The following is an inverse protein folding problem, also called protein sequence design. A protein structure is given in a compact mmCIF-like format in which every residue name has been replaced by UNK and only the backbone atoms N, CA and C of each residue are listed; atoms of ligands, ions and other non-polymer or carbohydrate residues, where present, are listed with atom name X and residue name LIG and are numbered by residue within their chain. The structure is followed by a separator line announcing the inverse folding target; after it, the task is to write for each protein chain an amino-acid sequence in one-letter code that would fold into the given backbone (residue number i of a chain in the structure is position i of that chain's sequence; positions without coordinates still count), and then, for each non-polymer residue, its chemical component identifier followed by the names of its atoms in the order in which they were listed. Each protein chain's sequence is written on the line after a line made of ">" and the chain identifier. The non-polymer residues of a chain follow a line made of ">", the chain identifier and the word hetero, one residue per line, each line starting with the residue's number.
data_IF_343373025455
#
_entry.id   IF_343373025455
#
_cell.length_a   1.000
_cell.length_b   1.000
_cell.length_c   1.000
_cell.angle_alpha   90.00
_cell.angle_beta   90.00
_cell.angle_gamma   90.00
#
_symmetry.space_group_name_H-M   'P 1'
#
loop_
_entity.id
_entity.type
_entity.pdbx_description
1 polymer ?
#
# COMPACT_ATOMS: atom_id res chain seq x y z
N UNK A 1 -6.40 -22.66 -48.73
CA UNK A 1 -6.97 -23.49 -47.73
C UNK A 1 -7.22 -21.86 -46.96
N UNK A 2 -8.15 -21.74 -46.45
CA UNK A 2 -8.40 -20.60 -45.38
C UNK A 2 -7.55 -21.17 -43.88
N UNK A 3 -7.25 -19.45 -43.30
CA UNK A 3 -6.43 -19.64 -42.12
C UNK A 3 -7.54 -19.25 -41.20
N UNK A 4 -8.02 -20.24 -40.30
CA UNK A 4 -9.11 -19.75 -39.27
C UNK A 4 -8.10 -19.10 -38.13
N UNK A 5 -8.85 -17.53 -38.45
CA UNK A 5 -8.46 -16.70 -36.92
C UNK A 5 -9.35 -16.96 -35.99
N UNK A 6 -8.65 -18.11 -35.65
CA UNK A 6 -10.23 -18.15 -33.99
C UNK A 6 -8.77 -16.91 -33.04
N UNK A 7 -9.74 -16.29 -31.65
CA UNK A 7 -9.55 -15.90 -30.54
C UNK A 7 -7.73 -15.99 -30.50
N UNK A 8 -7.07 -14.97 -30.46
CA UNK A 8 -5.45 -15.01 -30.04
C UNK A 8 -5.67 -15.58 -29.07
N UNK A 9 -4.59 -16.90 -29.04
CA UNK A 9 -4.06 -17.29 -27.97
C UNK A 9 -3.23 -16.46 -26.34
N UNK A 10 -4.13 -16.59 -25.58
CA UNK A 10 -3.71 -15.72 -24.71
C UNK A 10 -2.00 -16.30 -24.02
N UNK A 11 -0.83 -15.09 -24.42
CA UNK A 11 0.37 -15.60 -23.43
C UNK A 11 0.31 -16.39 -22.20
N UNK A 12 0.99 -17.83 -22.30
CA UNK A 12 0.75 -18.35 -21.17
C UNK A 12 1.75 -17.97 -20.39
N UNK A 13 2.28 -18.20 -18.95
CA UNK A 13 3.67 -18.00 -18.00
C UNK A 13 4.13 -19.31 -18.15
N UNK A 14 5.24 -19.15 -17.80
CA UNK A 14 5.98 -20.58 -17.76
C UNK A 14 6.04 -21.12 -16.21
N UNK A 15 6.03 -22.68 -16.31
CA UNK A 15 5.97 -23.46 -15.19
C UNK A 15 7.08 -22.66 -14.19
N UNK A 16 7.92 -22.65 -14.28
CA UNK A 16 9.22 -22.13 -13.90
C UNK A 16 8.72 -20.60 -12.96
N UNK A 17 8.18 -19.84 -13.80
CA UNK A 17 7.41 -18.75 -13.07
C UNK A 17 6.14 -18.54 -12.44
N UNK A 18 5.33 -19.78 -12.76
CA UNK A 18 4.20 -19.98 -11.43
C UNK A 18 4.76 -20.50 -10.31
N UNK A 19 5.91 -21.29 -10.10
CA UNK A 19 6.64 -21.70 -9.20
C UNK A 19 7.22 -21.22 -8.39
N UNK A 20 7.98 -19.97 -8.90
CA UNK A 20 8.68 -18.95 -7.99
C UNK A 20 8.16 -18.55 -7.10
N UNK A 21 6.64 -17.44 -8.08
CA UNK A 21 5.86 -16.89 -7.20
C UNK A 21 4.93 -17.56 -6.56
N UNK A 22 4.27 -18.44 -6.31
CA UNK A 22 4.07 -19.20 -5.15
C UNK A 22 4.79 -19.11 -3.85
N UNK A 23 6.08 -19.92 -4.58
CA UNK A 23 7.13 -20.02 -3.55
C UNK A 23 7.38 -18.75 -2.76
N UNK A 24 7.74 -17.89 -3.92
CA UNK A 24 7.97 -16.01 -2.86
C UNK A 24 6.67 -16.17 -2.10
N UNK A 25 5.79 -15.70 -2.28
CA UNK A 25 4.33 -16.16 -1.99
C UNK A 25 4.30 -16.73 -0.33
N UNK A 26 4.75 -18.08 -0.43
CA UNK A 26 4.30 -19.16 0.54
C UNK A 26 5.61 -18.80 1.96
N UNK A 27 6.47 -17.46 1.45
CA UNK A 27 7.40 -17.43 2.76
C UNK A 27 6.20 -16.57 3.42
N UNK A 28 7.00 -16.60 5.17
CA UNK A 28 6.37 -16.17 6.47
C UNK A 28 5.96 -14.67 6.36
N UNK A 29 4.81 -13.87 6.40
CA UNK A 29 5.14 -12.62 6.77
C UNK A 29 4.32 -11.82 4.96
N UNK A 30 4.69 -12.45 4.09
CA UNK A 30 4.44 -12.02 2.64
C UNK A 30 3.17 -11.73 2.38
N UNK A 31 2.31 -11.17 1.87
CA UNK A 31 1.19 -11.01 1.19
C UNK A 31 0.91 -11.63 -0.12
N UNK A 32 -0.21 -12.26 -0.48
CA UNK A 32 0.01 -12.31 -2.17
C UNK A 32 -0.08 -11.52 -2.89
N UNK A 33 -1.22 -10.42 -2.22
CA UNK A 33 -1.18 -9.03 -3.03
C UNK A 33 0.12 -8.26 -3.81
N UNK A 34 1.15 -8.08 -2.48
CA UNK A 34 2.43 -7.40 -2.50
C UNK A 34 3.18 -8.12 -3.71
N UNK A 35 3.40 -9.43 -3.19
CA UNK A 35 3.28 -10.42 -4.54
C UNK A 35 2.91 -10.07 -6.47
N UNK A 36 1.81 -10.44 -6.21
CA UNK A 36 1.40 -9.76 -7.15
C UNK A 36 1.65 -8.33 -8.27
N UNK A 37 1.50 -7.99 -6.78
CA UNK A 37 2.01 -6.40 -7.37
C UNK A 37 3.43 -5.85 -7.96
N UNK A 38 4.20 -6.74 -7.25
CA UNK A 38 6.18 -6.89 -7.64
C UNK A 38 5.94 -8.02 -8.67
N UNK A 39 5.22 -8.70 -9.66
CA UNK A 39 5.19 -9.51 -10.55
C UNK A 39 4.15 -8.76 -11.58
N UNK A 40 3.67 -7.72 -11.13
CA UNK A 40 2.66 -7.19 -12.27
C UNK A 40 1.70 -8.09 -12.76
N UNK A 41 1.24 -8.96 -11.76
CA UNK A 41 -0.02 -10.26 -11.92
C UNK A 41 -1.03 -9.81 -10.92
N UNK A 42 -2.40 -10.28 -11.67
CA UNK A 42 -3.03 -9.91 -10.47
C UNK A 42 -3.35 -11.13 -9.49
N UNK A 43 -3.71 -10.74 -8.74
CA UNK A 43 -3.37 -11.81 -7.08
C UNK A 43 -4.61 -12.37 -7.09
N UNK A 44 -5.60 -12.40 -7.74
CA UNK A 44 -6.17 -13.79 -8.30
C UNK A 44 -5.71 -15.46 -8.97
N UNK A 45 -4.79 -14.74 -9.91
CA UNK A 45 -3.90 -15.48 -10.46
C UNK A 45 -2.95 -16.74 -9.68
N UNK A 46 -2.17 -15.62 -8.43
CA UNK A 46 -1.28 -16.28 -8.10
C UNK A 46 -2.25 -16.93 -6.66
N UNK A 47 -3.49 -16.50 -6.23
CA UNK A 47 -3.78 -17.82 -5.68
C UNK A 47 -4.29 -18.78 -6.19
N UNK A 48 -4.65 -18.10 -7.38
CA UNK A 48 -5.15 -19.69 -8.64
C UNK A 48 -3.72 -20.78 -8.44
N UNK A 49 -2.73 -20.53 -8.80
CA UNK A 49 -1.73 -21.34 -8.56
C UNK A 49 -1.13 -21.80 -7.61
N UNK A 50 -0.96 -21.07 -6.25
CA UNK A 50 -1.24 -21.89 -4.69
C UNK A 50 -2.08 -22.79 -4.94
N UNK A 51 -3.56 -22.77 -5.26
CA UNK A 51 -4.64 -23.61 -5.29
C UNK A 51 -4.17 -25.02 -6.10
N UNK A 52 -3.17 -24.65 -7.75
CA UNK A 52 -3.33 -25.44 -8.10
C UNK A 52 -1.89 -26.82 -7.78
N UNK A 53 -0.74 -25.90 -7.30
CA UNK A 53 0.36 -26.16 -6.29
C UNK A 53 -0.26 -27.02 -5.48
N UNK A 54 -1.12 -27.21 -4.66
CA UNK A 54 -1.77 -27.54 -3.03
C UNK A 54 -2.72 -29.12 -3.66
N UNK A 55 -3.24 -28.43 -4.74
CA UNK A 55 -4.08 -29.76 -5.55
C UNK A 55 -2.84 -30.90 -6.29
N UNK A 56 -1.91 -30.39 -6.90
CA UNK A 56 -1.12 -31.61 -7.35
C UNK A 56 -1.05 -31.47 -9.28
N UNK A 57 -1.65 -30.33 -9.20
CA UNK A 57 -1.62 -30.07 -10.93
C UNK A 57 -0.31 -29.25 -11.33
N UNK A 58 0.42 -28.26 -10.67
CA UNK A 58 1.54 -27.94 -10.74
C UNK A 58 2.89 -28.57 -10.26
N UNK A 59 3.46 -29.77 -10.67
CA UNK A 59 4.22 -30.29 -10.39
C UNK A 59 5.76 -29.76 -11.22
N UNK A 60 6.90 -29.89 -10.20
CA UNK A 60 8.20 -29.10 -10.96
C UNK A 60 8.87 -28.75 -9.67
N UNK A 61 10.39 -28.55 -10.08
CA UNK A 61 11.04 -28.11 -9.04
C UNK A 61 11.32 -27.18 -9.03
N UNK A 62 10.85 -26.07 -7.81
CA UNK A 62 10.71 -24.50 -7.87
C UNK A 62 12.59 -24.14 -7.65
N UNK A 63 12.61 -22.92 -8.82
CA UNK A 63 14.21 -22.41 -8.57
C UNK A 63 14.15 -22.22 -7.14
N UNK A 64 15.54 -21.74 -7.18
CA UNK A 64 16.28 -21.40 -5.50
C UNK A 64 15.74 -19.86 -5.41
N UNK A 65 15.28 -19.74 -4.13
CA UNK A 65 15.05 -18.53 -3.60
C UNK A 65 15.59 -17.45 -3.29
N UNK A 66 16.63 -16.63 -3.81
CA UNK A 66 17.14 -15.31 -2.81
C UNK A 66 16.39 -14.95 -1.40
N UNK A 67 17.18 -15.40 -0.42
CA UNK A 67 16.14 -15.19 1.13
C UNK A 67 15.94 -13.56 1.29
N UNK A 68 16.56 -13.01 0.55
CA UNK A 68 16.51 -11.40 -0.19
C UNK A 68 15.63 -11.12 -0.39
N UNK A 69 14.60 -11.51 -1.52
CA UNK A 69 13.60 -10.75 -2.30
C UNK A 69 12.37 -10.86 -1.37
N UNK A 70 12.59 -11.47 0.06
CA UNK A 70 11.39 -12.35 0.31
C UNK A 70 11.38 -10.96 1.29
N UNK A 71 12.64 -10.98 2.51
CA UNK A 71 13.02 -9.83 3.17
C UNK A 71 13.07 -8.63 2.73
N UNK A 72 12.70 -8.27 1.45
CA UNK A 72 12.73 -6.63 1.07
C UNK A 72 11.00 -6.42 1.21
N UNK A 73 10.59 -7.72 0.75
CA UNK A 73 8.77 -7.05 0.78
C UNK A 73 8.32 -6.91 1.90
N UNK A 74 9.04 -7.46 3.04
CA UNK A 74 8.59 -7.33 4.51
C UNK A 74 8.93 -5.83 4.76
N UNK A 75 9.93 -5.43 4.16
CA UNK A 75 10.18 -4.12 4.82
C UNK A 75 9.82 -3.30 3.98
N UNK A 76 9.63 -2.97 2.78
CA UNK A 76 8.59 -2.10 2.02
C UNK A 76 7.19 -2.27 2.50
N UNK A 77 6.68 -3.18 3.22
CA UNK A 77 5.35 -3.28 3.47
C UNK A 77 5.41 -2.44 5.19
N UNK A 78 6.35 -2.51 5.82
CA UNK A 78 6.64 -1.71 6.94
C UNK A 78 6.31 -0.66 7.36
N UNK A 79 7.61 -0.09 5.96
CA UNK A 79 7.71 1.00 5.80
C UNK A 79 6.65 1.90 5.37
N UNK A 80 5.48 1.27 4.49
CA UNK A 80 4.53 2.23 3.80
C UNK A 80 3.17 2.21 5.18
N UNK A 81 3.28 0.93 5.92
CA UNK A 81 2.74 1.15 7.29
C UNK A 81 3.14 2.44 7.99
N UNK A 82 4.31 2.43 8.60
CA UNK A 82 4.77 3.52 9.24
C UNK A 82 4.66 4.50 8.37
N UNK A 83 4.90 4.51 7.01
CA UNK A 83 4.42 5.82 6.11
C UNK A 83 2.65 6.89 6.54
N UNK A 84 1.97 5.83 6.45
CA UNK A 84 0.52 5.56 6.61
C UNK A 84 0.51 6.48 7.88
N UNK A 85 0.94 5.82 8.75
CA UNK A 85 0.56 6.15 10.38
C UNK A 85 1.24 7.78 10.35
N UNK A 86 2.03 7.91 9.91
CA UNK A 86 2.71 9.28 10.12
C UNK A 86 2.39 10.43 9.32
N UNK A 87 1.69 10.25 8.21
CA UNK A 87 1.03 10.95 7.25
C UNK A 87 -0.31 10.81 8.15
N UNK A 88 -1.36 10.40 8.64
CA UNK A 88 -2.52 10.36 9.45
C UNK A 88 -2.35 10.91 10.63
N UNK A 89 -1.61 10.83 11.45
CA UNK A 89 -0.47 11.90 12.30
C UNK A 89 -0.40 13.27 12.61
N UNK A 90 0.27 13.40 11.16
CA UNK A 90 0.43 15.05 11.22
C UNK A 90 -0.51 15.43 9.87
N UNK A 91 -1.29 14.46 9.77
CA UNK A 91 -3.04 15.48 9.01
C UNK A 91 -3.82 15.85 10.26
N UNK A 92 -3.80 14.92 11.53
CA UNK A 92 -4.46 15.32 12.82
C UNK A 92 -3.74 16.46 13.56
N UNK A 93 -2.26 16.40 13.32
CA UNK A 93 -1.86 17.69 13.83
C UNK A 93 -2.14 19.01 13.31
N UNK A 94 -2.11 18.95 12.13
CA UNK A 94 -2.32 20.29 11.32
C UNK A 94 -3.83 20.49 11.52
N UNK A 95 -5.05 19.75 11.71
CA UNK A 95 -6.42 19.96 11.80
C UNK A 95 -6.10 20.68 13.32
N UNK A 96 -5.38 20.04 14.38
CA UNK A 96 -5.61 20.62 15.74
C UNK A 96 -4.88 21.94 15.71
N UNK A 97 -3.34 22.20 15.29
CA UNK A 97 -3.12 23.63 15.00
C UNK A 97 -4.06 24.81 14.47
N UNK A 98 -4.95 24.38 13.58
CA UNK A 98 -6.09 25.01 12.72
C UNK A 98 -7.00 25.38 13.75
N UNK A 99 -7.92 24.61 14.44
CA UNK A 99 -8.69 24.59 15.14
C UNK A 99 -8.38 25.22 16.26
N UNK A 100 -6.93 25.37 16.84
CA UNK A 100 -6.35 26.14 18.29
C UNK A 100 -6.61 27.12 17.59
N UNK A 101 -5.62 27.78 16.15
CA UNK A 101 -5.70 29.35 15.49
C UNK A 101 -6.96 29.84 15.37
N UNK A 102 -7.99 29.35 15.23
CA UNK A 102 -9.13 29.52 14.58
C UNK A 102 -9.95 30.39 16.16
N UNK A 103 -9.64 29.27 17.53
CA UNK A 103 -9.98 30.18 18.81
C UNK A 103 -9.60 31.35 19.12
N UNK A 104 -8.05 31.17 19.12
CA UNK A 104 -7.69 32.82 19.44
C UNK A 104 -7.81 33.87 18.68
N UNK A 105 -8.34 33.82 17.34
CA UNK A 105 -8.80 35.06 16.94
C UNK A 105 -10.57 35.47 17.49
N UNK A 106 -10.80 33.99 18.05
CA UNK A 106 -12.69 34.88 18.11
C UNK A 106 -12.22 35.16 20.37
N UNK A 107 -11.48 34.54 20.61
CA UNK A 107 -11.06 34.90 21.99
C UNK A 107 -10.24 35.99 22.65
N UNK A 108 -9.89 37.16 21.51
CA UNK A 108 -9.32 38.24 21.75
C UNK A 108 -10.37 38.89 22.59
N UNK A 109 -10.25 39.44 24.24
CA UNK A 109 -11.17 40.25 24.35
C UNK A 109 -10.50 41.78 24.02
N UNK A 110 -11.88 42.21 23.22
CA UNK A 110 -11.72 43.45 22.37
C UNK A 110 -11.69 44.36 23.66
N UNK A 111 -10.90 44.62 24.02
CA UNK A 111 -10.00 45.72 24.86
C UNK A 111 -10.67 47.13 24.71
N UNK A 112 -11.43 47.56 24.90
CA UNK A 112 -12.02 48.89 24.50
C UNK A 112 -11.17 50.03 26.08
N UNK A 113 -10.85 50.18 25.37
CA UNK A 113 -10.12 51.23 26.44
C UNK A 113 -11.24 52.50 26.34
N UNK A 114 -11.48 52.49 27.13
CA UNK A 114 -12.39 53.57 28.17
C UNK A 114 -11.64 54.79 28.49
N UNK A 115 -11.16 55.72 27.37
CA UNK A 115 -10.16 56.84 28.01
C UNK A 115 -11.06 57.82 28.40
N UNK A 116 -11.22 58.19 29.77
CA UNK A 116 -11.50 59.07 30.22
C UNK A 116 -11.85 60.88 29.79
N UNK A 117 -12.52 61.13 29.07
CA UNK A 117 -12.54 62.35 28.50
C UNK A 117 -12.24 63.23 29.61
N UNK A 118 -11.23 64.04 29.37
CA UNK A 118 -10.43 65.16 30.71
C UNK A 118 -11.47 65.97 30.10
N UNK A 119 -12.73 66.77 30.49
CA UNK A 119 -12.96 68.02 30.06
C UNK A 119 -11.93 69.14 30.87
N UNK A 120 -11.67 69.99 30.37
CA UNK A 120 -11.45 70.93 30.94
C UNK A 120 -12.23 72.59 30.91
N UNK A 121 -12.06 73.16 31.95
CA UNK A 121 -12.69 74.36 31.85
C UNK A 121 -11.90 75.55 31.16
#
# INVERSE_FOLDING_TARGET
>A
MAKRNGPAKIKKYSLEFKLKAVQLSSQPGVLIKDVAESLCIHPFMLSKWRKQVRDGELVGDPPELEPQEAAELQRLRDVERQFKRLQMEHDLLKKAIRFASERKMKSSPSSRQTGKSSRSK
#
